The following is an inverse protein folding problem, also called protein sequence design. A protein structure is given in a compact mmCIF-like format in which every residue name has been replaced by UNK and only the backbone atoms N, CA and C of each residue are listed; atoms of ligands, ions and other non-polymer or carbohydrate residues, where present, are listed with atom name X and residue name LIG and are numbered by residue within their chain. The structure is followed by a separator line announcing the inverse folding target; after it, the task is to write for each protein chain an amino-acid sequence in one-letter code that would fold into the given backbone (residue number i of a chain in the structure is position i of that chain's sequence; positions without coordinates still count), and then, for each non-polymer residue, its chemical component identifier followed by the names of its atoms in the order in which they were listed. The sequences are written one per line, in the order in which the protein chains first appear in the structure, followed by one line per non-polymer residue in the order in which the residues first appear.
data_IF_386735736360
#
_entry.id   IF_386735736360
#
_cell.length_a   1.000
_cell.length_b   1.000
_cell.length_c   1.000
_cell.angle_alpha   90.00
_cell.angle_beta   90.00
_cell.angle_gamma   90.00
#
_symmetry.space_group_name_H-M   'P 1'
#
loop_
_entity.id
_entity.type
_entity.pdbx_description
1 polymer ?
#
# COMPACT_ATOMS: atom_id res chain seq x y z
N UNK A 1 11.03 21.45 1.95
CA UNK A 1 10.36 19.38 1.16
C UNK A 1 9.11 19.66 2.06
N UNK A 2 7.88 20.43 2.45
CA UNK A 2 7.52 20.41 3.34
C UNK A 2 5.66 20.87 3.00
N UNK A 3 5.61 21.56 1.72
CA UNK A 3 4.60 22.20 1.76
C UNK A 3 3.11 21.33 0.34
N UNK A 4 3.85 20.80 0.11
CA UNK A 4 3.06 19.73 -1.07
C UNK A 4 2.33 18.71 -0.95
N UNK A 5 2.29 19.01 0.61
CA UNK A 5 0.86 17.60 1.53
C UNK A 5 -0.37 18.19 1.52
N UNK A 6 -0.03 20.02 1.39
CA UNK A 6 -1.45 20.05 2.15
C UNK A 6 -2.97 20.67 1.42
N UNK A 7 -2.83 20.18 0.26
CA UNK A 7 -3.74 20.34 -1.19
C UNK A 7 -4.20 19.29 -1.18
N UNK A 8 -4.82 18.49 -0.16
CA UNK A 8 -5.76 17.28 -0.09
C UNK A 8 -7.07 17.97 0.80
N UNK A 9 -8.43 17.56 0.46
CA UNK A 9 -9.66 17.17 0.82
C UNK A 9 -9.30 16.86 2.53
N UNK A 10 -10.02 17.72 3.03
CA UNK A 10 -9.60 18.46 4.50
C UNK A 10 -9.91 16.64 5.63
N UNK A 11 -10.82 16.15 4.85
CA UNK A 11 -11.12 14.76 5.02
C UNK A 11 -9.97 13.78 5.49
N UNK A 12 -9.37 13.33 3.73
CA UNK A 12 -7.74 13.04 3.58
C UNK A 12 -7.15 12.87 4.85
N UNK A 13 -6.58 14.20 5.43
CA UNK A 13 -5.46 15.48 5.99
C UNK A 13 -6.43 14.58 7.49
N UNK A 14 -7.42 14.68 8.04
CA UNK A 14 -7.61 14.05 8.97
C UNK A 14 -7.08 13.11 9.86
N UNK A 15 -7.53 12.05 8.49
CA UNK A 15 -6.96 10.39 8.63
C UNK A 15 -5.25 10.43 8.67
N UNK A 16 -4.91 10.71 7.87
CA UNK A 16 -3.40 10.90 8.19
C UNK A 16 -2.62 11.39 9.36
N UNK A 17 -3.18 12.82 9.86
CA UNK A 17 -2.94 12.88 10.98
C UNK A 17 -3.12 12.67 12.02
N UNK A 18 -4.37 11.31 12.22
CA UNK A 18 -4.88 10.26 13.58
C UNK A 18 -3.35 9.50 12.99
N UNK A 19 -3.31 9.03 11.80
CA UNK A 19 -2.06 7.76 12.12
C UNK A 19 -1.00 7.89 12.28
N UNK A 20 -0.89 9.90 12.42
CA UNK A 20 0.53 10.18 12.74
C UNK A 20 0.59 10.17 14.19
N UNK A 21 -0.38 10.68 14.87
CA UNK A 21 -0.50 10.02 16.46
C UNK A 21 -0.34 8.87 16.77
N UNK A 22 -0.73 8.24 16.13
CA UNK A 22 -0.53 7.06 16.21
C UNK A 22 1.01 6.29 16.08
N UNK A 23 1.55 6.81 15.91
CA UNK A 23 3.31 6.56 15.70
C UNK A 23 3.92 5.90 14.34
N UNK A 24 2.76 5.86 13.32
CA UNK A 24 3.33 5.68 12.47
C UNK A 24 3.97 6.44 11.84
N UNK A 25 4.84 4.67 10.71
CA UNK A 25 6.18 6.15 9.82
C UNK A 25 5.75 6.95 9.31
N UNK A 26 6.85 7.66 8.63
CA UNK A 26 6.25 9.15 7.91
C UNK A 26 6.54 8.59 6.35
N UNK A 27 7.17 7.62 6.04
CA UNK A 27 6.84 6.78 4.49
C UNK A 27 5.71 5.92 4.59
N UNK A 28 5.22 5.52 5.47
CA UNK A 28 3.90 4.92 5.59
C UNK A 28 2.81 6.19 5.56
N UNK A 29 2.89 7.01 6.45
CA UNK A 29 1.67 8.56 5.89
C UNK A 29 1.58 8.96 4.57
N UNK A 30 2.89 9.08 4.34
CA UNK A 30 2.90 9.41 2.83
C UNK A 30 2.32 8.62 1.59
N UNK A 31 2.84 7.77 1.59
CA UNK A 31 1.70 6.38 0.63
C UNK A 31 0.49 6.36 1.24
N UNK A 32 -0.22 6.28 2.48
CA UNK A 32 -1.75 6.48 3.01
C UNK A 32 -2.08 7.98 2.19
N UNK A 33 -1.23 8.98 2.45
CA UNK A 33 -2.03 10.35 1.85
C UNK A 33 -1.87 10.22 0.19
N UNK A 34 -1.29 9.80 -0.53
CA UNK A 34 -0.78 9.26 -1.86
C UNK A 34 -2.48 9.04 -2.45
N UNK A 35 -2.47 7.54 -2.08
CA UNK A 35 -3.83 6.42 -2.02
C UNK A 35 -5.36 6.83 -1.89
N UNK A 36 -5.15 7.65 -0.54
CA UNK A 36 -6.66 8.52 -0.31
C UNK A 36 -7.02 9.23 -1.16
N UNK A 37 -6.25 10.04 -1.31
CA UNK A 37 -6.14 10.99 -2.72
C UNK A 37 -6.90 10.38 -3.92
N UNK A 38 -6.09 9.09 -4.16
CA UNK A 38 -6.09 8.61 -5.48
C UNK A 38 -7.73 7.70 -5.39
N UNK A 39 -7.73 7.55 -4.44
CA UNK A 39 -9.38 7.06 -4.26
C UNK A 39 -10.30 8.06 -4.32
N UNK A 40 -10.13 9.17 -3.67
CA UNK A 40 -11.27 10.16 -3.42
C UNK A 40 -11.44 11.20 -4.59
N UNK A 41 -10.26 11.02 -5.70
CA UNK A 41 -10.23 11.87 -7.28
C UNK A 41 -11.50 10.65 -7.73
N UNK A 42 -11.63 9.45 -7.95
CA UNK A 42 -12.37 8.67 -8.31
C UNK A 42 -13.92 7.75 -8.23
N UNK A 43 -13.49 7.86 -6.90
CA UNK A 43 -14.74 7.59 -5.63
C UNK A 43 -14.76 8.33 -4.20
N UNK A 44 -16.46 8.71 -4.24
CA UNK A 44 -16.41 9.01 -2.68
C UNK A 44 -16.12 8.23 -1.66
N UNK A 45 -15.29 8.91 -0.75
CA UNK A 45 -15.13 7.85 0.17
C UNK A 45 -16.28 7.82 1.12
N UNK A 46 -16.95 8.46 1.17
CA UNK A 46 -18.07 7.70 2.09
C UNK A 46 -19.07 6.95 2.14
N UNK A 47 -19.20 6.35 0.52
CA UNK A 47 -19.71 5.16 0.22
C UNK A 47 -19.16 4.05 -0.13
N UNK A 48 -19.01 2.89 1.16
CA UNK A 48 -18.10 1.69 1.30
C UNK A 48 -18.60 1.31 0.18
N UNK A 49 -19.55 0.79 -0.03
CA UNK A 49 -20.16 -0.28 -1.33
C UNK A 49 -19.64 0.23 -2.73
N UNK A 50 -19.15 1.50 -2.56
CA UNK A 50 -19.01 2.41 -4.04
C UNK A 50 -16.94 2.07 -4.35
N UNK A 51 -16.72 2.07 -3.05
CA UNK A 51 -15.34 1.90 -3.16
C UNK A 51 -14.71 0.51 -3.26
N UNK A 52 -15.84 -0.08 -3.14
CA UNK A 52 -15.21 -1.63 -2.89
C UNK A 52 -15.62 -2.05 -4.42
N UNK A 53 -16.66 -1.97 -5.01
CA UNK A 53 -16.91 -1.68 -6.60
C UNK A 53 -15.88 -1.71 -7.58
N UNK A 54 -15.34 0.19 -7.03
CA UNK A 54 -14.46 0.65 -7.48
C UNK A 54 -13.06 -0.30 -7.78
N UNK A 55 -12.53 -0.60 -6.29
CA UNK A 55 -11.42 -1.45 -6.15
C UNK A 55 -11.38 -2.95 -6.81
N UNK A 56 -12.49 -3.76 -6.62
CA UNK A 56 -12.70 -4.79 -7.51
C UNK A 56 -12.75 -4.93 -9.25
N UNK A 57 -13.30 -3.66 -9.99
CA UNK A 57 -13.08 -3.74 -11.30
C UNK A 57 -11.83 -2.68 -11.74
N UNK A 58 -10.91 -2.44 -10.82
CA UNK A 58 -9.37 -2.10 -11.39
C UNK A 58 -8.71 -3.30 -11.55
N UNK A 59 -7.74 -2.51 -12.85
CA UNK A 59 -7.43 -3.56 -14.05
C UNK A 59 -5.84 -3.59 -13.43
N UNK A 60 -5.64 -3.52 -11.75
CA UNK A 60 -4.21 -3.87 -11.50
C UNK A 60 -3.79 -5.54 -10.34
N UNK A 61 -2.77 -5.74 -10.07
CA UNK A 61 -2.94 -6.69 -9.17
C UNK A 61 -3.53 -6.78 -8.06
N UNK A 62 -3.39 -8.06 -7.48
CA UNK A 62 -4.42 -8.03 -6.38
C UNK A 62 -3.13 -7.74 -5.10
N UNK A 63 -2.31 -7.70 -5.07
CA UNK A 63 -1.31 -6.78 -4.03
C UNK A 63 -1.47 -5.37 -4.58
N UNK A 64 -2.31 -4.80 -5.49
CA UNK A 64 -2.33 -3.34 -5.45
C UNK A 64 -3.76 -3.09 -4.60
N UNK A 65 -4.60 -3.72 -5.25
CA UNK A 65 -6.10 -3.72 -4.86
C UNK A 65 -5.81 -4.24 -2.98
N UNK A 66 -5.14 -5.13 -2.42
CA UNK A 66 -5.11 -5.35 -1.13
C UNK A 66 -4.62 -4.20 -0.36
N UNK A 67 -3.54 -3.31 -1.03
CA UNK A 67 -3.41 -2.17 -0.60
C UNK A 67 -4.45 -1.01 -0.33
N UNK A 68 -4.80 -0.72 -1.41
CA UNK A 68 -5.77 -0.11 -1.40
C UNK A 68 -6.74 -0.13 -0.54
N UNK A 69 -6.99 -1.42 -0.03
CA UNK A 69 -8.51 -2.02 0.95
C UNK A 69 -7.76 -1.55 2.14
N UNK A 70 -6.55 -2.23 2.35
CA UNK A 70 -5.99 -1.84 3.80
C UNK A 70 -5.80 -0.35 3.99
N UNK A 71 -5.66 0.63 2.99
CA UNK A 71 -5.84 2.33 2.69
C UNK A 71 -6.92 2.66 3.47
N UNK A 72 -8.18 2.15 2.60
CA UNK A 72 -9.40 2.65 2.85
C UNK A 72 -9.89 1.99 4.46
N UNK A 73 -9.26 0.85 5.21
CA UNK A 73 -10.04 0.53 6.07
C UNK A 73 -9.32 1.63 7.44
N UNK A 74 -8.26 1.90 7.00
CA UNK A 74 -7.85 3.16 7.94
C UNK A 74 -8.62 4.24 8.00
N UNK A 75 -9.34 4.72 7.24
CA UNK A 75 -10.61 5.80 7.06
C UNK A 75 -11.86 5.12 7.17
N UNK A 76 -12.00 3.99 6.96
CA UNK A 76 -13.50 3.76 7.53
C UNK A 76 -13.27 3.75 9.11
N UNK A 77 -12.06 3.24 9.62
CA UNK A 77 -12.01 3.14 11.21
C UNK A 77 -11.84 4.57 11.84
N UNK A 78 -11.33 5.42 11.09
CA UNK A 78 -11.51 6.61 11.47
C UNK A 78 -13.17 7.33 11.26
N UNK A 79 -14.23 7.42 10.66
CA UNK A 79 -14.53 7.86 10.49
C UNK A 79 -16.07 6.53 10.82
N UNK A 80 -15.96 5.92 11.29
CA UNK A 80 -16.61 4.83 12.03
C UNK A 80 -17.60 4.34 10.45
N UNK A 81 -17.37 4.11 9.81
CA UNK A 81 -17.82 3.66 8.29
C UNK A 81 -17.94 1.91 8.88
N UNK A 82 -19.01 1.44 8.53
CA UNK A 82 -19.23 0.05 8.56
C UNK A 82 -18.36 -0.71 7.12
N UNK A 83 -17.49 -1.14 7.51
CA UNK A 83 -16.29 -1.98 6.12
C UNK A 83 -16.39 -3.51 6.60
N UNK A 84 -16.64 -3.99 5.57
CA UNK A 84 -16.18 -5.35 5.41
C UNK A 84 -14.97 -5.63 4.57
N UNK A 85 -13.90 -5.52 5.28
CA UNK A 85 -12.31 -5.45 4.37
C UNK A 85 -12.78 -6.81 3.24
N UNK A 86 -12.67 -6.55 2.00
CA UNK A 86 -12.02 -7.61 0.93
C UNK A 86 -11.02 -8.48 1.39
N UNK A 87 -10.79 -9.53 0.62
CA UNK A 87 -9.67 -10.62 0.94
C UNK A 87 -8.98 -10.02 -0.18
N UNK A 88 -7.92 -10.02 -0.71
CA UNK A 88 -7.65 -10.28 -2.06
C UNK A 88 -6.13 -11.06 -1.67
N UNK A 89 -6.12 -11.91 -2.42
CA UNK A 89 -4.95 -12.84 -2.85
C UNK A 89 -3.72 -12.48 -3.10
N UNK A 90 -2.75 -12.04 -2.75
CA UNK A 90 -1.58 -11.80 -3.31
C UNK A 90 -0.69 -12.97 -3.70
N UNK A 91 -0.49 -13.36 -5.34
CA UNK A 91 0.06 -14.05 -6.05
C UNK A 91 1.60 -14.45 -5.34
N UNK A 92 2.11 -15.24 -4.54
CA UNK A 92 3.17 -15.71 -4.28
C UNK A 92 4.30 -15.31 -5.61
N UNK A 93 5.02 -14.83 -5.83
CA UNK A 93 6.00 -14.85 -6.96
C UNK A 93 6.96 -15.99 -6.61
N UNK A 94 7.06 -17.09 -7.35
CA UNK A 94 8.32 -17.98 -6.87
C UNK A 94 9.67 -17.32 -7.10
N UNK A 95 10.44 -17.36 -5.91
CA UNK A 95 11.94 -17.31 -5.99
C UNK A 95 12.22 -17.74 -6.94
N UNK A 96 13.20 -17.64 -8.22
CA UNK A 96 13.71 -17.81 -9.47
C UNK A 96 15.31 -18.98 -8.61
N UNK A 97 15.10 -20.54 -8.23
CA UNK A 97 15.99 -20.85 -8.16
C UNK A 97 17.16 -20.61 -8.90
N UNK A 98 18.47 -20.15 -8.02
CA UNK A 98 19.42 -20.36 -9.03
C UNK A 98 19.99 -21.52 -9.90
N UNK A 99 20.35 -20.93 -10.95
CA UNK A 99 20.96 -22.52 -11.66
C UNK A 99 22.64 -22.11 -11.72
N UNK A 100 23.00 -23.80 -12.49
CA UNK A 100 24.50 -23.67 -11.97
C UNK A 100 25.43 -22.39 -12.59
N UNK A 101 25.33 -22.01 -13.13
CA UNK A 101 25.99 -20.87 -13.62
C UNK A 101 25.86 -19.76 -12.94
N UNK A 102 24.66 -19.98 -12.21
CA UNK A 102 24.92 -18.90 -10.94
C UNK A 102 25.19 -18.82 -9.57
N UNK A 103 25.37 -19.92 -9.33
CA UNK A 103 26.40 -20.30 -7.96
C UNK A 103 27.58 -20.49 -8.72
N UNK A 104 27.67 -20.67 -10.22
CA UNK A 104 29.36 -20.25 -10.31
C UNK A 104 29.76 -19.55 -9.85
N UNK A 105 29.11 -18.05 -10.41
CA UNK A 105 29.31 -16.85 -10.65
C UNK A 105 29.46 -16.17 -9.05
N UNK A 106 28.75 -16.81 -8.05
CA UNK A 106 28.46 -17.08 -6.61
C UNK A 106 30.01 -17.43 -6.14
N UNK A 107 30.17 -18.47 -6.57
CA UNK A 107 31.70 -19.05 -6.11
C UNK A 107 32.96 -18.44 -6.09
N UNK A 108 33.17 -18.21 -8.03
CA UNK A 108 34.09 -17.29 -8.50
C UNK A 108 34.06 -15.87 -7.87
N UNK A 109 33.48 -14.99 -7.52
CA UNK A 109 33.36 -14.20 -6.54
C UNK A 109 33.93 -13.93 -4.78
N UNK A 110 33.61 -15.44 -4.78
CA UNK A 110 33.88 -15.72 -3.12
C UNK A 110 35.41 -15.59 -3.06
N UNK A 111 36.16 -14.75 -2.66
CA UNK A 111 37.43 -15.19 -2.35
C UNK A 111 37.74 -16.34 -1.25
N UNK A 112 38.07 -17.02 -1.26
CA UNK A 112 39.00 -17.80 -0.54
C UNK A 112 40.08 -17.66 0.18
N UNK A 113 40.10 -16.65 1.13
CA UNK A 113 40.83 -15.94 2.12
C UNK A 113 41.63 -17.05 2.53
N UNK A 114 42.40 -18.04 1.93
CA UNK A 114 43.08 -18.42 2.73
C UNK A 114 44.71 -17.92 3.15
N UNK A 115 43.98 -17.49 4.23
CA UNK A 115 45.95 -16.76 4.83
C UNK A 115 45.94 -17.22 6.01
#
# INVERSE_FOLDING_TARGET
MSDLLLSGDNSTFAVVQNLKRLGRKESTLITVSRKLRYLARNVDLRQPERVKEYIANLQCSDGHKDNLTDIYSHYADFYGVQWAKPKYQREERVTRVPKEEDIGKIISHATLSMQ
#
